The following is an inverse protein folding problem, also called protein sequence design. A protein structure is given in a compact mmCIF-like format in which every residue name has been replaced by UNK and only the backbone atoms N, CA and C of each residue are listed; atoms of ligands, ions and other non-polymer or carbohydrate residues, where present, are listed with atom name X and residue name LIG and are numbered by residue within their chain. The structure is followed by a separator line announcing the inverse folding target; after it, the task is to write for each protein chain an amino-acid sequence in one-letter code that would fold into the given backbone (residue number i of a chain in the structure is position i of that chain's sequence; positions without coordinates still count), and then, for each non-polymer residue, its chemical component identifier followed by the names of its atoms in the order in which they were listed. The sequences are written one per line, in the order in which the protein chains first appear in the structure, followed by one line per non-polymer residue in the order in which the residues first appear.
data_IF_038553326949
#
_entry.id   IF_038553326949
#
_cell.length_a   1.000
_cell.length_b   1.000
_cell.length_c   1.000
_cell.angle_alpha   90.00
_cell.angle_beta   90.00
_cell.angle_gamma   90.00
#
_symmetry.space_group_name_H-M   'P 1'
#
loop_
_entity.id
_entity.type
_entity.pdbx_description
1 polymer ?
#
# COMPACT_ATOMS: atom_id res chain seq x y z
N UNK A 1 12.14 12.22 9.72
CA UNK A 1 12.79 11.42 8.18
C UNK A 1 12.20 11.95 7.58
N UNK A 2 10.92 12.17 6.38
CA UNK A 2 10.54 13.27 5.90
C UNK A 2 10.76 14.92 5.78
N UNK A 3 10.77 15.28 6.69
CA UNK A 3 11.16 16.70 6.85
C UNK A 3 12.88 16.90 6.34
N UNK A 4 13.76 15.91 6.99
CA UNK A 4 14.98 15.91 6.52
C UNK A 4 15.14 15.38 5.39
N UNK A 5 14.43 14.50 4.10
CA UNK A 5 14.47 13.96 3.52
C UNK A 5 13.21 14.34 2.12
N UNK A 6 13.01 15.14 1.87
CA UNK A 6 11.60 15.16 1.25
C UNK A 6 11.61 14.64 0.51
N UNK A 7 12.78 15.33 -0.64
CA UNK A 7 12.61 14.74 -2.31
C UNK A 7 12.89 12.98 -2.41
N UNK A 8 13.72 12.37 -1.18
CA UNK A 8 14.27 11.23 -1.50
C UNK A 8 12.11 10.10 -0.64
N UNK A 9 11.93 10.79 -0.06
CA UNK A 9 10.34 9.97 0.66
C UNK A 9 9.82 10.54 -0.85
N UNK A 10 9.50 11.28 -1.85
CA UNK A 10 8.56 11.90 -2.68
C UNK A 10 9.15 10.99 -3.89
N UNK A 11 10.18 10.39 -4.18
CA UNK A 11 10.92 9.99 -5.14
C UNK A 11 10.72 8.63 -5.11
N UNK A 12 10.94 7.87 -4.00
CA UNK A 12 10.08 6.68 -3.69
C UNK A 12 9.04 6.37 -3.43
N UNK A 13 7.82 7.11 -3.07
CA UNK A 13 6.45 7.35 -3.33
C UNK A 13 6.21 7.29 -4.67
N UNK A 14 6.46 8.19 -5.24
CA UNK A 14 6.58 7.84 -6.96
C UNK A 14 6.70 5.95 -7.07
N UNK A 15 7.80 6.14 -7.55
CA UNK A 15 8.59 4.47 -7.54
C UNK A 15 7.93 3.61 -7.08
N UNK A 16 7.34 3.57 -5.74
CA UNK A 16 6.32 2.54 -5.47
C UNK A 16 5.13 2.93 -6.14
N UNK A 17 4.30 3.77 -6.33
CA UNK A 17 3.37 3.79 -7.02
C UNK A 17 2.95 3.25 -8.41
N UNK A 18 4.46 3.63 -9.21
CA UNK A 18 4.61 3.11 -10.98
C UNK A 18 4.79 1.84 -10.62
N UNK A 19 5.48 1.33 -9.28
CA UNK A 19 5.72 -0.39 -9.34
C UNK A 19 4.67 -1.31 -9.42
N UNK A 20 3.60 -0.73 -8.32
CA UNK A 20 2.30 -0.78 -8.33
C UNK A 20 1.28 -1.35 -9.56
N UNK A 21 1.17 -0.30 -10.30
CA UNK A 21 0.67 -0.26 -11.78
C UNK A 21 1.35 -1.04 -12.74
N UNK A 22 2.66 -0.90 -12.73
CA UNK A 22 3.60 -1.83 -13.52
C UNK A 22 3.08 -3.62 -13.06
N UNK A 23 2.95 -3.66 -11.78
CA UNK A 23 2.90 -5.19 -11.35
C UNK A 23 1.06 -5.73 -11.57
N UNK A 24 0.44 -5.10 -11.55
CA UNK A 24 -0.94 -4.68 -11.89
C UNK A 24 -1.06 -4.79 -13.51
N UNK A 25 -0.28 -4.74 -14.33
CA UNK A 25 -0.04 -4.35 -15.81
C UNK A 25 0.44 -5.87 -16.13
N UNK A 26 1.45 -6.37 -15.66
CA UNK A 26 2.45 -7.89 -15.52
C UNK A 26 1.98 -8.37 -14.49
N UNK A 27 0.65 -9.03 -14.18
CA UNK A 27 0.49 -10.24 -13.37
C UNK A 27 1.16 -11.74 -13.63
N UNK A 28 1.73 -12.54 -14.51
CA UNK A 28 1.95 -13.24 -14.79
C UNK A 28 3.88 -13.49 -14.19
N UNK A 29 4.33 -12.19 -14.69
CA UNK A 29 5.75 -11.92 -14.42
C UNK A 29 6.10 -11.49 -12.97
N UNK A 30 4.66 -10.70 -12.47
CA UNK A 30 4.99 -10.10 -10.79
C UNK A 30 4.76 -11.62 -9.90
N UNK A 31 3.78 -12.34 -10.22
CA UNK A 31 3.29 -13.57 -9.61
C UNK A 31 5.22 -14.39 -9.22
N UNK A 32 5.23 -14.34 -10.75
CA UNK A 32 6.38 -15.42 -10.65
C UNK A 32 7.91 -14.57 -9.93
N UNK A 33 8.22 -13.16 -9.90
CA UNK A 33 8.99 -12.68 -9.09
C UNK A 33 8.69 -13.10 -7.44
N UNK A 34 7.65 -12.79 -7.20
CA UNK A 34 7.09 -13.02 -5.97
C UNK A 34 7.09 -14.47 -5.27
N UNK A 35 6.83 -15.79 -6.31
CA UNK A 35 7.05 -17.10 -5.67
C UNK A 35 8.80 -17.44 -6.32
N UNK A 36 9.55 -16.54 -6.61
CA UNK A 36 11.41 -16.68 -6.44
C UNK A 36 11.53 -15.97 -5.26
N UNK A 37 10.91 -15.18 -4.83
CA UNK A 37 11.28 -14.24 -3.23
C UNK A 37 10.89 -15.56 -2.64
N UNK A 38 9.78 -16.10 -2.74
CA UNK A 38 8.64 -17.32 -1.35
C UNK A 38 9.89 -18.36 -1.44
N UNK A 39 10.24 -18.87 -2.39
CA UNK A 39 11.28 -20.16 -2.22
C UNK A 39 12.35 -19.61 -2.03
N UNK A 40 13.10 -18.88 -2.23
CA UNK A 40 14.54 -18.46 -1.65
C UNK A 40 14.47 -18.18 -0.09
N UNK A 41 13.27 -17.47 0.19
CA UNK A 41 13.27 -17.65 1.36
C UNK A 41 12.49 -19.09 2.43
N UNK A 42 12.48 -20.04 1.80
CA UNK A 42 11.94 -21.09 1.97
C UNK A 42 10.23 -21.04 2.22
N UNK A 43 9.74 -20.52 2.06
CA UNK A 43 8.16 -20.27 2.41
C UNK A 43 7.24 -21.08 1.39
N UNK A 44 6.08 -21.44 1.89
CA UNK A 44 5.05 -22.14 0.59
C UNK A 44 5.20 -21.27 -0.06
N UNK A 45 5.10 -21.56 -1.36
CA UNK A 45 4.49 -20.50 -2.94
C UNK A 45 3.70 -21.34 -3.42
N UNK A 46 2.81 -20.97 -3.78
CA UNK A 46 1.77 -21.16 -4.92
C UNK A 46 1.41 -20.38 -6.28
N UNK A 47 1.41 -20.90 -7.01
CA UNK A 47 1.44 -19.66 -8.16
C UNK A 47 -0.65 -18.95 -8.42
N UNK A 48 -1.34 -20.28 -8.10
CA UNK A 48 -2.69 -19.75 -8.16
C UNK A 48 -2.82 -19.15 -6.88
N UNK A 49 -2.61 -19.14 -6.19
CA UNK A 49 -2.94 -18.34 -4.91
C UNK A 49 -2.20 -16.97 -4.67
N UNK A 50 -0.98 -17.09 -5.23
CA UNK A 50 -0.45 -15.50 -5.46
C UNK A 50 -1.39 -14.97 -6.17
N UNK A 51 -1.41 -14.94 -7.34
CA UNK A 51 -2.41 -14.68 -8.73
C UNK A 51 -3.50 -14.40 -8.23
N UNK A 52 -4.34 -15.12 -7.12
CA UNK A 52 -6.02 -15.12 -6.75
C UNK A 52 -5.36 -13.61 -5.70
N UNK A 53 -3.99 -13.81 -5.32
CA UNK A 53 -4.03 -12.51 -4.21
C UNK A 53 -3.72 -11.46 -4.84
N UNK A 54 -2.77 -11.15 -5.64
CA UNK A 54 -2.60 -9.84 -6.50
C UNK A 54 -4.11 -9.61 -7.41
N UNK A 55 -5.09 -10.23 -7.67
CA UNK A 55 -6.24 -10.07 -8.43
C UNK A 55 -7.04 -8.83 -6.93
N UNK A 56 -6.96 -9.33 -5.77
CA UNK A 56 -7.68 -8.89 -4.89
C UNK A 56 -7.09 -7.40 -4.46
N UNK A 57 -5.71 -7.69 -4.53
CA UNK A 57 -4.85 -6.65 -3.95
C UNK A 57 -5.36 -5.32 -5.47
N UNK A 58 -5.55 -5.36 -6.75
CA UNK A 58 -5.25 -4.99 -7.94
C UNK A 58 -7.01 -4.39 -7.62
N UNK A 59 -8.43 -4.71 -6.85
CA UNK A 59 -9.58 -4.33 -6.52
C UNK A 59 -9.20 -3.12 -5.59
N UNK A 60 -8.56 -3.20 -4.37
CA UNK A 60 -8.70 -2.21 -3.74
C UNK A 60 -7.34 -1.04 -3.79
N UNK A 61 -6.24 -1.05 -4.76
CA UNK A 61 -5.20 -0.42 -5.25
C UNK A 61 -5.78 0.78 -6.15
N UNK A 62 -6.83 0.05 -7.26
CA UNK A 62 -7.59 0.77 -8.19
C UNK A 62 -8.74 1.25 -8.29
N UNK A 63 -9.62 0.74 -6.64
CA UNK A 63 -10.95 1.03 -6.27
C UNK A 63 -11.47 2.53 -6.81
N UNK A 64 -10.12 3.42 -6.83
CA UNK A 64 -9.82 5.29 -6.90
C UNK A 64 -8.62 5.23 -8.52
N UNK A 65 -8.70 4.92 -9.45
CA UNK A 65 -7.43 5.38 -10.50
C UNK A 65 -6.93 6.43 -10.27
N UNK A 66 -7.95 7.53 -10.29
CA UNK A 66 -7.59 9.08 -10.89
C UNK A 66 -6.79 9.08 -8.83
N UNK A 67 -6.99 8.59 -8.02
CA UNK A 67 -6.22 8.85 -6.62
C UNK A 67 -5.56 7.95 -6.29
N UNK A 68 -4.24 6.79 -7.07
CA UNK A 68 -3.57 5.77 -6.65
C UNK A 68 -2.34 6.30 -5.58
N UNK A 69 -2.58 5.76 -4.16
CA UNK A 69 -1.67 6.75 -2.92
C UNK A 69 -2.05 7.84 -2.35
N UNK A 70 -3.49 8.18 -2.95
CA UNK A 70 -4.46 9.54 -2.12
C UNK A 70 -4.76 8.72 -0.70
N UNK A 71 -4.83 9.49 0.48
CA UNK A 71 -5.28 8.99 1.54
C UNK A 71 -6.34 10.00 1.90
N UNK A 72 -7.67 9.40 1.75
CA UNK A 72 -9.15 10.35 1.90
C UNK A 72 -8.83 10.63 3.59
N UNK A 73 -9.06 12.52 4.12
CA UNK A 73 -9.26 12.62 4.86
C UNK A 73 -10.56 11.93 5.67
N UNK A 74 -11.76 11.57 5.16
CA UNK A 74 -12.89 11.37 6.08
C UNK A 74 -12.51 9.33 6.26
N UNK A 75 -11.61 8.98 5.70
CA UNK A 75 -11.19 7.25 5.80
C UNK A 75 -10.59 7.77 6.98
N UNK A 76 -9.38 8.36 7.08
CA UNK A 76 -8.61 8.58 8.10
C UNK A 76 -9.57 9.12 9.48
N UNK A 77 -9.96 9.69 9.78
CA UNK A 77 -11.34 10.22 10.72
C UNK A 77 -11.90 9.11 10.95
N UNK A 78 -12.54 7.97 10.13
CA UNK A 78 -13.30 7.22 10.83
C UNK A 78 -12.27 5.94 11.22
N UNK A 79 -10.95 5.64 10.58
CA UNK A 79 -10.25 4.73 11.21
C UNK A 79 -9.97 5.55 12.96
N UNK A 80 -9.50 6.69 13.21
CA UNK A 80 -9.00 7.26 14.14
C UNK A 80 -10.11 6.78 15.43
N UNK A 81 -11.74 7.88 15.06
CA UNK A 81 -12.99 7.24 15.82
C UNK A 81 -13.18 5.80 15.85
N UNK A 82 -12.81 4.75 15.36
CA UNK A 82 -12.81 3.26 15.96
C UNK A 82 -11.93 3.03 16.94
N UNK A 83 -10.44 3.66 16.44
CA UNK A 83 -9.42 3.33 17.58
C UNK A 83 -9.45 3.85 18.88
N UNK A 84 -9.98 5.23 18.39
CA UNK A 84 -10.42 5.85 19.76
C UNK A 84 -11.54 5.72 20.84
N UNK A 85 -12.90 4.89 20.31
CA UNK A 85 -14.00 4.59 20.63
C UNK A 85 -13.35 2.62 21.49
N UNK A 86 -12.82 2.22 21.04
CA UNK A 86 -12.03 1.27 21.29
C UNK A 86 -10.75 1.13 22.40
N UNK A 87 -10.09 2.44 22.98
CA UNK A 87 -8.85 2.70 23.89
C UNK A 87 -7.92 2.28 23.55
N UNK A 88 -7.72 2.46 21.48
CA UNK A 88 -6.14 1.82 21.29
C UNK A 88 -5.68 3.54 21.18
N UNK A 89 -5.84 4.02 20.30
CA UNK A 89 -5.25 5.60 20.18
C UNK A 89 -5.23 6.62 21.35
N UNK A 90 -4.45 6.32 22.20
CA UNK A 90 -4.39 7.57 23.28
C UNK A 90 -4.38 9.38 22.65
N UNK A 91 -4.16 9.26 21.69
CA UNK A 91 -4.13 10.90 20.94
C UNK A 91 -4.30 11.46 19.75
N UNK A 92 -4.79 12.30 19.51
CA UNK A 92 -5.79 12.40 18.67
C UNK A 92 -4.73 12.24 17.29
N UNK A 93 -4.86 11.90 15.67
CA UNK A 93 -4.05 12.23 14.75
C UNK A 93 -4.07 13.09 13.41
N UNK A 94 -3.83 14.02 13.44
CA UNK A 94 -4.11 15.20 12.81
C UNK A 94 -4.10 14.65 11.37
N UNK A 95 -4.71 14.74 10.24
CA UNK A 95 -4.46 14.80 9.01
C UNK A 95 -3.04 14.76 7.88
N UNK A 96 -3.16 16.36 8.49
CA UNK A 96 -2.03 17.76 8.11
C UNK A 96 -0.05 16.36 8.41
N UNK A 97 -0.66 16.30 10.03
CA UNK A 97 0.65 15.82 10.24
C UNK A 97 0.69 14.34 10.27
N UNK A 98 -0.24 13.27 9.48
CA UNK A 98 -0.15 12.36 8.99
C UNK A 98 0.14 12.27 7.72
N UNK A 99 -0.53 12.73 6.58
CA UNK A 99 -0.31 12.53 5.17
C UNK A 99 0.26 13.98 4.49
N UNK A 100 1.03 13.76 3.86
CA UNK A 100 1.87 15.01 3.05
C UNK A 100 1.48 14.92 1.43
N UNK A 101 1.18 15.84 0.89
CA UNK A 101 1.64 15.55 -0.29
C UNK A 101 2.36 16.72 -0.79
#
# INVERSE_FOLDING_TARGET
YYIQHPELCKNFTKALIEGWIYALNHPDETVNVVIRYMRDNHLPANYNHQNWMLNHMRERILENPDKVGYLNPEDLALAEEILKRNSKLAYPVEYKDFFLQ
#
